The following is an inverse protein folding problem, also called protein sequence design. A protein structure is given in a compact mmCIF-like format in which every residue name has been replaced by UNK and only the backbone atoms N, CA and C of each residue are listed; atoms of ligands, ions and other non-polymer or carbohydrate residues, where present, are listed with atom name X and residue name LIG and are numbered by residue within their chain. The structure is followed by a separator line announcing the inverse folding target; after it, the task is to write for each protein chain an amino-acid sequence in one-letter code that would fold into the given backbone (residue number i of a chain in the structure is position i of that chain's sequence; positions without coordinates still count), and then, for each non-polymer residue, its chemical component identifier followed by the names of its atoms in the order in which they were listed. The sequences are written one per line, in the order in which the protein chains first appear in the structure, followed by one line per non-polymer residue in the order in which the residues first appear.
data_IF_904912294606
#
_entry.id   IF_904912294606
#
_cell.length_a   1.000
_cell.length_b   1.000
_cell.length_c   1.000
_cell.angle_alpha   90.00
_cell.angle_beta   90.00
_cell.angle_gamma   90.00
#
_symmetry.space_group_name_H-M   'P 1'
#
loop_
_entity.id
_entity.type
_entity.pdbx_description
1 polymer ?
#
# COMPACT_ATOMS: atom_id res chain seq x y z
N UNK A 1 -2.65 46.85 -27.49
CA UNK A 1 -3.58 46.26 -28.56
C UNK A 1 -4.23 45.29 -27.75
N UNK A 2 -5.39 45.41 -28.20
CA UNK A 2 -6.56 44.47 -27.78
C UNK A 2 -6.43 42.92 -28.03
N UNK A 3 -6.57 41.76 -27.30
CA UNK A 3 -7.86 41.12 -28.12
C UNK A 3 -7.93 40.18 -26.47
N UNK A 4 -9.16 40.42 -25.82
CA UNK A 4 -9.80 38.99 -24.99
C UNK A 4 -10.48 38.17 -26.50
N UNK A 5 -10.20 36.78 -25.96
CA UNK A 5 -11.22 36.42 -26.69
C UNK A 5 -12.18 35.25 -25.42
N UNK A 6 -13.24 35.70 -25.41
CA UNK A 6 -14.51 34.75 -24.34
C UNK A 6 -15.23 34.13 -25.25
N UNK A 7 -15.56 32.97 -25.19
CA UNK A 7 -16.83 32.05 -25.76
C UNK A 7 -16.81 30.91 -24.86
N UNK A 8 -17.71 30.69 -23.80
CA UNK A 8 -19.42 30.65 -23.85
C UNK A 8 -19.77 29.35 -24.05
N UNK A 9 -20.65 29.18 -22.95
CA UNK A 9 -21.36 27.77 -22.56
C UNK A 9 -21.88 26.73 -23.98
N UNK A 10 -22.08 25.36 -23.91
CA UNK A 10 -23.23 24.91 -24.04
C UNK A 10 -23.65 23.73 -22.75
N UNK A 11 -24.46 23.81 -22.10
CA UNK A 11 -25.18 22.72 -21.23
C UNK A 11 -26.30 21.82 -22.20
N UNK A 12 -26.13 20.82 -21.89
CA UNK A 12 -27.39 19.99 -22.25
C UNK A 12 -27.42 19.20 -21.19
N UNK A 13 -28.62 19.18 -20.84
CA UNK A 13 -29.87 18.57 -20.33
C UNK A 13 -30.07 16.90 -20.50
N UNK A 14 -30.02 15.94 -20.26
CA UNK A 14 -31.08 14.80 -20.97
C UNK A 14 -31.07 13.90 -19.07
N UNK A 15 -32.89 13.94 -19.20
CA UNK A 15 -33.52 13.87 -17.82
C UNK A 15 -34.00 12.26 -18.96
N UNK A 16 -34.46 11.50 -18.38
CA UNK A 16 -35.78 10.83 -18.25
C UNK A 16 -35.47 9.27 -18.59
N UNK A 17 -36.52 8.26 -18.42
CA UNK A 17 -37.02 7.53 -16.92
C UNK A 17 -37.56 6.52 -16.60
N UNK A 18 -37.80 6.12 -14.79
CA UNK A 18 -37.94 5.25 -15.13
C UNK A 18 -38.76 3.76 -15.69
N UNK A 19 -38.05 3.13 -15.95
CA UNK A 19 -39.39 1.56 -16.14
C UNK A 19 -39.66 0.63 -14.89
N UNK A 20 -41.36 0.42 -14.65
CA UNK A 20 -41.38 -0.35 -13.70
C UNK A 20 -41.96 -1.76 -14.44
N UNK A 21 -41.51 -2.76 -13.38
CA UNK A 21 -41.83 -3.54 -14.26
C UNK A 21 -42.80 -4.54 -13.01
N UNK A 22 -44.02 -4.42 -12.96
CA UNK A 22 -44.64 -5.36 -12.58
C UNK A 22 -45.49 -6.37 -13.12
N UNK A 23 -45.67 -7.59 -12.38
CA UNK A 23 -46.14 -9.06 -12.01
C UNK A 23 -45.82 -10.24 -12.54
N UNK A 24 -45.77 -11.03 -11.61
CA UNK A 24 -45.20 -12.06 -12.18
C UNK A 24 -45.83 -13.25 -10.84
N UNK A 25 -46.91 -13.88 -10.72
CA UNK A 25 -47.09 -15.22 -9.61
C UNK A 25 -46.70 -16.35 -9.92
N UNK A 26 -45.97 -16.52 -9.03
CA UNK A 26 -45.95 -18.69 -9.21
C UNK A 26 -45.83 -18.91 -7.87
N UNK A 27 -47.12 -19.67 -7.32
CA UNK A 27 -46.43 -20.27 -6.33
C UNK A 27 -45.25 -21.78 -6.20
N UNK A 28 -44.65 -21.66 -5.43
CA UNK A 28 -43.69 -22.56 -5.10
C UNK A 28 -42.81 -22.80 -3.47
N UNK A 29 -43.37 -23.17 -2.98
CA UNK A 29 -43.27 -23.62 -1.26
C UNK A 29 -41.88 -24.30 -1.62
N UNK A 30 -40.59 -23.45 -1.49
CA UNK A 30 -39.27 -23.94 -0.70
C UNK A 30 -38.38 -22.99 0.26
N UNK A 31 -38.69 -23.56 1.30
CA UNK A 31 -37.76 -23.02 2.62
C UNK A 31 -36.60 -22.02 2.49
N UNK A 32 -36.19 -21.00 2.52
CA UNK A 32 -35.22 -20.31 2.15
C UNK A 32 -34.11 -20.25 2.99
N UNK A 33 -33.01 -21.19 2.37
CA UNK A 33 -31.85 -21.58 2.57
C UNK A 33 -31.26 -19.65 3.25
N UNK A 34 -31.11 -19.52 4.24
CA UNK A 34 -29.92 -18.23 4.66
C UNK A 34 -28.91 -17.90 3.50
N UNK A 35 -29.15 -17.07 2.88
CA UNK A 35 -27.98 -16.51 1.62
C UNK A 35 -27.52 -16.21 2.83
N UNK A 36 -25.64 -16.42 2.49
CA UNK A 36 -24.61 -15.53 3.47
C UNK A 36 -24.46 -14.18 3.56
N UNK A 37 -25.05 -13.75 4.96
CA UNK A 37 -24.95 -12.06 4.72
C UNK A 37 -23.58 -11.98 4.23
N UNK A 38 -23.45 -11.46 3.37
CA UNK A 38 -22.36 -10.82 2.97
C UNK A 38 -21.48 -10.35 4.10
N UNK A 39 -20.18 -10.67 4.45
CA UNK A 39 -19.54 -10.45 5.93
C UNK A 39 -18.89 -8.86 5.23
N UNK A 40 -19.38 -7.56 5.90
CA UNK A 40 -19.07 -6.12 5.76
C UNK A 40 -16.97 -6.15 5.33
N UNK A 41 -17.37 -5.70 3.96
CA UNK A 41 -16.65 -5.13 3.48
C UNK A 41 -15.95 -4.29 4.20
N UNK A 42 -14.77 -4.02 5.19
CA UNK A 42 -14.56 -2.67 6.03
C UNK A 42 -14.60 -1.64 5.32
N UNK A 43 -15.29 -0.58 5.56
CA UNK A 43 -15.22 0.57 5.34
C UNK A 43 -14.62 1.45 5.15
N UNK A 44 -13.60 2.15 4.41
CA UNK A 44 -12.28 2.70 4.54
C UNK A 44 -12.50 3.91 5.76
N UNK A 45 -12.04 3.60 7.05
CA UNK A 45 -11.89 4.89 7.86
C UNK A 45 -11.01 5.81 7.18
N UNK A 46 -11.26 7.09 6.88
CA UNK A 46 -10.49 8.17 6.79
C UNK A 46 -9.15 8.30 6.94
N UNK A 47 -7.87 7.99 6.65
CA UNK A 47 -6.42 7.59 6.65
C UNK A 47 -5.98 6.95 5.52
N UNK A 48 -4.82 8.13 5.28
CA UNK A 48 -3.36 6.57 4.03
C UNK A 48 -3.26 5.36 4.89
N UNK A 49 -3.04 5.64 6.43
CA UNK A 49 -2.91 4.38 6.68
C UNK A 49 -3.93 2.88 6.43
N UNK A 50 -5.32 3.26 6.59
CA UNK A 50 -6.36 2.37 6.45
C UNK A 50 -6.42 1.62 5.01
N UNK A 51 -6.06 2.85 3.68
CA UNK A 51 -5.72 2.79 2.21
C UNK A 51 -4.51 2.09 2.19
N UNK A 52 -3.27 2.45 3.24
CA UNK A 52 -2.33 1.42 2.52
C UNK A 52 -2.21 0.03 2.91
N UNK A 53 -2.65 -0.08 4.12
CA UNK A 53 -3.41 -1.70 4.47
C UNK A 53 -3.94 -2.41 3.53
N UNK A 54 -5.22 -1.41 3.26
CA UNK A 54 -5.97 -2.61 1.99
C UNK A 54 -4.89 -2.25 0.47
N UNK A 55 -3.58 -2.10 0.66
CA UNK A 55 -3.04 -2.27 -0.61
C UNK A 55 -2.08 -3.03 -0.32
N UNK A 56 -1.61 -3.85 1.02
CA UNK A 56 -1.09 -5.34 1.39
C UNK A 56 -1.62 -6.21 0.89
N UNK A 57 -1.08 -7.75 0.32
CA UNK A 57 -1.84 -8.45 0.73
C UNK A 57 -1.17 -8.97 1.47
N UNK A 58 -3.10 -9.92 2.06
CA UNK A 58 -2.90 -10.36 3.32
C UNK A 58 -2.86 -11.72 3.72
N UNK A 59 -2.28 -12.55 3.96
CA UNK A 59 -2.00 -14.35 4.19
C UNK A 59 -2.52 -14.57 5.49
N UNK A 60 -3.87 -15.06 6.16
CA UNK A 60 -4.13 -15.86 7.20
C UNK A 60 -3.07 -16.96 7.84
N UNK A 61 -2.98 -16.94 9.13
CA UNK A 61 -1.98 -17.59 9.80
C UNK A 61 -2.39 -19.32 9.60
N UNK A 62 -3.46 -19.80 8.70
CA UNK A 62 -3.87 -21.20 8.59
C UNK A 62 -3.78 -21.38 7.27
N UNK A 63 -2.76 -20.83 6.39
CA UNK A 63 -2.51 -21.35 4.78
C UNK A 63 -1.40 -20.71 4.21
N UNK A 64 -0.63 -21.55 4.57
CA UNK A 64 0.36 -21.24 3.51
C UNK A 64 0.35 -21.47 2.45
N UNK A 65 -0.27 -20.43 1.63
CA UNK A 65 -0.06 -20.08 0.30
C UNK A 65 1.22 -19.33 -0.15
N UNK A 66 2.11 -19.95 -0.70
CA UNK A 66 3.20 -19.22 -1.64
C UNK A 66 1.88 -18.85 -2.56
N UNK A 67 2.65 -17.29 -2.24
CA UNK A 67 2.08 -16.34 -3.72
C UNK A 67 2.43 -17.01 -5.15
N UNK A 68 1.46 -17.24 -5.94
CA UNK A 68 2.64 -17.50 -7.07
C UNK A 68 2.44 -16.26 -8.29
N UNK A 69 3.36 -15.82 -8.41
CA UNK A 69 4.19 -15.03 -9.29
C UNK A 69 2.58 -13.73 -10.23
N UNK A 70 3.30 -12.89 -10.63
CA UNK A 70 3.73 -12.25 -11.76
C UNK A 70 4.78 -10.76 -12.05
N UNK A 71 5.84 -11.60 -11.83
CA UNK A 71 7.13 -10.27 -12.19
C UNK A 71 7.93 -10.05 -10.75
N UNK A 72 9.50 -10.18 -10.68
CA UNK A 72 9.96 -10.58 -9.82
C UNK A 72 10.78 -9.04 -9.40
N UNK A 73 9.73 -8.57 -8.06
CA UNK A 73 10.27 -7.73 -7.08
C UNK A 73 10.15 -8.21 -5.94
N UNK A 74 11.34 -8.14 -5.12
CA UNK A 74 11.15 -8.70 -3.19
C UNK A 74 10.00 -7.89 -2.95
N UNK A 75 10.19 -8.24 -1.51
CA UNK A 75 8.52 -7.40 -0.75
C UNK A 75 9.16 -7.45 0.54
N UNK A 76 8.52 -6.57 1.46
CA UNK A 76 8.31 -6.74 2.97
C UNK A 76 7.24 -7.60 3.23
N UNK A 77 7.41 -8.22 4.30
CA UNK A 77 5.91 -9.20 4.91
C UNK A 77 6.58 -8.65 6.43
N UNK A 78 4.88 -8.47 6.74
CA UNK A 78 5.06 -8.29 8.55
C UNK A 78 3.99 -9.49 9.12
N UNK A 79 4.70 -10.11 9.73
CA UNK A 79 3.53 -11.25 10.42
C UNK A 79 3.25 -11.02 11.65
N UNK A 80 2.08 -11.17 11.54
CA UNK A 80 1.70 -10.85 13.95
C UNK A 80 0.56 -12.52 13.84
N UNK A 81 1.23 -12.78 15.17
CA UNK A 81 0.36 -13.98 15.59
C UNK A 81 -0.22 -13.80 16.40
N UNK A 82 -0.99 -12.14 16.41
CA UNK A 82 -1.92 -11.61 17.22
C UNK A 82 -2.93 -10.39 16.32
N UNK A 83 -3.83 -9.59 16.82
CA UNK A 83 -4.39 -8.79 16.17
C UNK A 83 -3.89 -7.79 16.90
N UNK A 84 -3.26 -6.47 16.35
CA UNK A 84 -3.15 -5.28 16.33
C UNK A 84 -3.68 -4.41 15.78
N UNK A 85 -4.42 -3.58 17.01
CA UNK A 85 -4.55 -2.01 16.34
C UNK A 85 -3.65 -0.98 16.24
N UNK A 86 -3.56 -0.91 15.00
CA UNK A 86 -1.83 0.43 14.76
C UNK A 86 -2.99 2.12 14.66
N UNK A 87 -2.35 2.84 14.86
CA UNK A 87 -2.46 4.24 14.32
C UNK A 87 -1.53 4.84 13.29
N UNK A 88 0.03 4.74 13.14
CA UNK A 88 0.97 4.65 12.81
C UNK A 88 1.70 3.50 11.37
N UNK A 89 1.81 3.59 10.25
CA UNK A 89 3.29 2.60 10.09
C UNK A 89 3.99 3.84 9.13
N UNK A 90 5.37 3.65 9.67
CA UNK A 90 6.10 4.48 8.91
C UNK A 90 7.50 3.52 8.59
N UNK A 91 7.77 4.42 7.49
CA UNK A 91 8.77 4.04 6.47
C UNK A 91 9.89 5.33 7.16
N UNK A 92 11.36 4.62 7.69
CA UNK A 92 12.64 5.91 7.91
C UNK A 92 13.46 5.46 6.90
N UNK A 93 14.26 6.52 6.14
CA UNK A 93 14.76 6.32 5.06
C UNK A 93 16.06 7.22 5.57
N UNK A 94 17.57 6.05 5.58
CA UNK A 94 18.71 6.59 5.95
C UNK A 94 20.11 6.90 4.97
N UNK A 95 20.73 8.25 5.42
CA UNK A 95 21.83 8.13 4.29
C UNK A 95 22.91 7.49 4.33
N UNK A 96 23.05 6.42 5.40
CA UNK A 96 24.15 4.89 5.51
C UNK A 96 23.21 3.93 5.49
N UNK A 97 24.72 2.86 6.01
CA UNK A 97 23.67 1.98 6.03
C UNK A 97 23.14 1.05 7.13
N UNK A 98 23.14 1.53 7.96
CA UNK A 98 23.38 0.81 9.57
C UNK A 98 22.04 1.75 10.09
N UNK A 99 21.29 2.09 9.04
CA UNK A 99 19.95 3.06 9.78
C UNK A 99 20.14 3.96 11.02
N UNK A 100 21.24 4.58 11.00
CA UNK A 100 21.52 5.30 12.01
C UNK A 100 21.72 7.21 11.54
N UNK A 101 21.75 7.30 10.62
CA UNK A 101 21.04 8.89 9.80
C UNK A 101 20.33 9.06 9.09
N UNK A 102 19.20 9.62 10.11
CA UNK A 102 18.13 9.60 9.20
C UNK A 102 17.88 10.72 8.24
N UNK A 103 17.46 10.58 7.10
CA UNK A 103 17.30 11.05 5.81
C UNK A 103 16.05 12.08 5.94
N UNK A 104 14.92 11.34 5.77
CA UNK A 104 13.65 11.41 6.64
C UNK A 104 12.64 10.29 6.64
N UNK A 105 11.52 10.24 6.65
CA UNK A 105 10.16 10.20 6.99
C UNK A 105 8.94 9.70 6.22
N UNK A 106 8.65 8.84 6.16
CA UNK A 106 7.11 8.66 5.81
C UNK A 106 6.54 7.83 6.39
N UNK A 107 5.51 8.67 7.15
CA UNK A 107 4.23 8.34 8.03
C UNK A 107 2.80 8.03 7.12
N UNK A 108 2.14 6.96 7.23
CA UNK A 108 0.66 7.12 6.97
C UNK A 108 -0.07 6.66 8.45
N UNK A 109 -0.41 7.62 8.91
CA UNK A 109 -1.45 7.91 10.61
C UNK A 109 -3.00 7.73 9.64
N UNK A 110 -3.90 7.21 10.89
CA UNK A 110 -4.78 7.17 10.61
C UNK A 110 -5.54 6.25 12.23
N UNK A 111 -6.66 4.92 12.17
CA UNK A 111 -6.76 4.39 12.80
C UNK A 111 -6.91 3.01 11.29
N UNK A 112 -6.06 1.74 12.00
CA UNK A 112 -5.74 0.49 11.30
C UNK A 112 -5.86 -0.87 12.10
N UNK A 113 -6.22 -1.43 11.96
CA UNK A 113 -6.81 -3.23 12.99
C UNK A 113 -5.76 -4.08 11.70
N UNK A 114 -4.65 -4.77 12.40
CA UNK A 114 -4.01 -5.80 11.69
C UNK A 114 -4.41 -7.15 12.55
N UNK A 115 -4.93 -7.88 11.33
CA UNK A 115 -5.61 -9.40 12.33
C UNK A 115 -4.49 -10.65 12.33
N UNK A 116 -4.27 -11.30 12.82
CA UNK A 116 -3.15 -11.94 12.61
C UNK A 116 -3.27 -13.41 11.51
N UNK A 117 -1.94 -12.72 10.88
CA UNK A 117 -1.72 -13.29 9.60
C UNK A 117 -0.24 -12.70 9.56
N UNK A 118 -0.14 -12.52 7.58
CA UNK A 118 1.20 -12.10 7.34
C UNK A 118 0.78 -10.82 6.33
N UNK A 119 0.99 -9.93 6.13
CA UNK A 119 0.66 -8.70 4.60
C UNK A 119 2.47 -8.71 4.07
N UNK A 120 2.22 -8.88 3.02
CA UNK A 120 3.36 -8.60 2.47
C UNK A 120 3.19 -7.04 1.21
N UNK A 121 3.82 -6.32 1.33
CA UNK A 121 3.83 -5.28 0.61
C UNK A 121 3.58 -5.70 -1.11
N UNK A 122 3.08 -4.91 -1.92
CA UNK A 122 2.66 -5.23 -2.92
C UNK A 122 3.13 -3.64 -4.45
N UNK A 123 3.16 -3.81 -5.41
CA UNK A 123 3.70 -2.44 -6.03
C UNK A 123 3.02 -1.80 -5.82
N UNK A 124 1.29 -1.58 -5.71
CA UNK A 124 1.02 -0.74 -5.43
C UNK A 124 0.83 -0.26 -4.09
N UNK A 125 1.59 -0.66 -3.20
CA UNK A 125 1.42 0.18 -1.43
C UNK A 125 3.03 0.73 -1.57
N UNK A 126 3.70 -0.16 -2.66
CA UNK A 126 5.08 0.69 -2.43
C UNK A 126 4.85 2.32 -3.16
N UNK A 127 4.15 1.86 -4.52
CA UNK A 127 4.18 3.05 -4.97
C UNK A 127 3.41 4.28 -4.27
N UNK A 128 2.02 3.48 -3.09
CA UNK A 128 1.71 4.23 -2.45
C UNK A 128 2.59 5.44 -1.43
N UNK A 129 3.35 4.75 -1.09
CA UNK A 129 4.65 5.08 -0.09
C UNK A 129 5.38 6.12 -0.50
N UNK A 130 5.41 6.38 -2.39
CA UNK A 130 6.57 7.21 -2.84
C UNK A 130 5.53 8.24 -3.22
N UNK A 131 4.17 8.23 -3.15
CA UNK A 131 3.24 9.36 -3.56
C UNK A 131 3.63 10.16 -2.46
N UNK A 132 3.83 9.89 -1.40
CA UNK A 132 3.98 10.75 -0.25
C UNK A 132 5.38 11.22 0.43
N UNK A 133 6.18 10.94 -0.57
CA UNK A 133 7.84 11.55 -0.30
C UNK A 133 7.58 12.37 -0.94
N UNK A 134 8.16 13.90 -0.20
CA UNK A 134 7.95 15.30 -0.79
C UNK A 134 9.33 16.14 -0.31
N UNK A 135 10.17 16.34 -0.64
CA UNK A 135 11.21 16.76 -0.68
C UNK A 135 11.71 17.70 -1.77
N UNK A 136 11.98 19.49 -0.85
CA UNK A 136 12.58 20.27 -1.51
C UNK A 136 11.38 20.80 -2.71
N UNK A 137 9.90 20.72 -2.55
CA UNK A 137 9.07 20.66 -3.67
C UNK A 137 8.67 19.64 -4.67
N UNK A 138 9.76 18.65 -4.76
CA UNK A 138 9.46 17.31 -5.37
C UNK A 138 8.93 16.59 -4.64
N UNK A 139 8.26 15.36 -5.49
CA UNK A 139 7.48 14.25 -5.48
C UNK A 139 7.72 13.03 -5.85
N UNK A 140 8.00 11.59 -5.16
CA UNK A 140 8.05 11.01 -5.85
C UNK A 140 9.57 9.90 -5.56
N UNK A 141 9.66 8.61 -5.69
CA UNK A 141 10.50 7.35 -5.34
C UNK A 141 11.71 7.70 -5.85
N UNK A 142 12.22 8.95 -6.76
CA UNK A 142 13.19 9.24 -7.33
C UNK A 142 14.23 9.98 -6.56
N UNK A 143 13.63 10.71 -5.74
CA UNK A 143 14.93 11.31 -4.63
C UNK A 143 15.32 10.72 -3.37
N UNK A 144 14.08 9.81 -3.03
CA UNK A 144 14.44 8.55 -2.34
C UNK A 144 15.91 7.69 -2.53
N UNK A 145 15.05 7.21 -4.07
CA UNK A 145 16.26 6.34 -4.86
C UNK A 145 17.64 7.10 -4.82
N UNK A 146 18.28 8.38 -4.65
CA UNK A 146 19.64 8.39 -4.79
C UNK A 146 20.29 8.70 -3.64
N UNK A 147 19.62 9.00 -2.63
CA UNK A 147 20.39 9.17 -1.33
C UNK A 147 20.11 8.03 0.09
N UNK A 148 19.03 7.45 -0.16
CA UNK A 148 18.89 6.39 0.79
C UNK A 148 19.63 4.93 -0.02
N UNK A 149 20.57 4.41 1.35
CA UNK A 149 21.09 3.68 1.62
C UNK A 149 20.48 2.29 2.57
N UNK A 150 19.82 2.81 3.23
CA UNK A 150 18.95 1.71 4.02
C UNK A 150 17.44 2.02 4.71
N UNK A 151 16.90 1.37 4.82
CA UNK A 151 15.52 1.66 5.72
C UNK A 151 15.03 1.48 6.53
N UNK A 152 14.16 1.11 7.16
CA UNK A 152 13.19 0.65 7.80
C UNK A 152 11.58 1.04 8.20
N UNK A 153 11.00 -0.21 8.61
CA UNK A 153 9.35 -0.04 9.23
C UNK A 153 9.53 0.06 10.70
N UNK A 154 8.66 1.28 10.74
CA UNK A 154 7.94 0.88 12.36
C UNK A 154 6.51 0.92 12.61
N UNK A 155 6.69 0.39 13.38
CA UNK A 155 4.46 0.32 12.97
C UNK A 155 4.35 0.59 14.61
N UNK A 156 3.39 1.75 14.79
CA UNK A 156 3.06 2.22 16.48
C UNK A 156 1.26 1.88 16.76
N UNK A 157 1.26 1.03 17.67
CA UNK A 157 0.32 0.77 18.10
C UNK A 157 -0.77 1.77 18.56
N UNK A 158 -2.22 1.88 18.61
CA UNK A 158 -3.18 2.80 19.32
C UNK A 158 -3.20 2.98 20.65
N UNK A 159 -1.57 1.77 21.38
CA UNK A 159 -1.64 2.39 22.75
C UNK A 159 0.06 3.11 22.88
N UNK A 160 0.92 3.51 21.58
CA UNK A 160 1.78 4.34 21.71
C UNK A 160 2.98 3.36 21.45
N UNK A 161 2.89 2.17 21.73
CA UNK A 161 3.82 0.85 21.45
C UNK A 161 4.65 1.19 20.28
N UNK A 162 5.83 0.82 20.44
CA UNK A 162 6.52 0.80 18.72
C UNK A 162 7.43 -0.38 18.30
N UNK A 163 6.89 -1.20 17.58
CA UNK A 163 7.80 -2.34 16.86
C UNK A 163 8.21 -2.02 15.62
N UNK A 164 9.70 -2.07 15.85
CA UNK A 164 11.01 -1.15 15.23
C UNK A 164 11.01 -2.52 13.87
N UNK A 165 11.36 -2.37 12.85
CA UNK A 165 11.56 -3.63 12.17
C UNK A 165 13.55 -3.34 11.65
N UNK A 166 14.15 -4.69 11.36
CA UNK A 166 15.20 -4.64 11.33
C UNK A 166 16.05 -3.65 10.12
N UNK A 167 16.75 -2.68 10.44
CA UNK A 167 18.01 -2.10 9.32
C UNK A 167 17.50 -3.02 7.74
N UNK A 168 16.96 -2.78 6.98
CA UNK A 168 17.27 -2.86 5.73
C UNK A 168 18.08 -2.34 4.75
N UNK A 169 19.00 -2.91 4.79
CA UNK A 169 20.48 -2.54 3.67
C UNK A 169 20.81 -4.03 2.37
N UNK A 170 21.25 -3.74 1.18
CA UNK A 170 22.05 -4.53 0.91
C UNK A 170 23.07 -3.79 -0.20
N UNK A 171 24.19 -4.65 0.32
CA UNK A 171 25.67 -4.00 -0.14
C UNK A 171 25.81 -3.91 -1.77
N UNK A 172 25.34 -5.15 -2.10
CA UNK A 172 25.35 -5.18 -3.74
C UNK A 172 24.60 -4.46 -4.69
N UNK A 173 23.79 -3.29 -3.65
CA UNK A 173 22.54 -2.39 -4.74
C UNK A 173 23.45 -0.84 -4.49
N UNK A 174 24.44 -0.38 -3.57
CA UNK A 174 24.87 0.71 -2.37
C UNK A 174 23.87 0.92 -1.84
N UNK A 175 23.06 -0.24 -0.94
CA UNK A 175 21.55 0.44 -0.32
C UNK A 175 20.37 -0.38 -0.24
N UNK A 176 19.81 -0.33 0.35
CA UNK A 176 18.29 -0.77 0.13
C UNK A 176 17.48 0.75 -0.05
N UNK A 177 16.74 -0.06 -0.90
CA UNK A 177 15.64 1.23 -1.28
C UNK A 177 14.33 0.97 -1.91
N UNK A 178 12.94 1.39 -1.98
CA UNK A 178 12.07 1.39 -2.82
C UNK A 178 12.20 1.66 -3.99
N UNK A 179 12.51 0.44 -5.20
CA UNK A 179 12.14 0.57 -6.57
C UNK A 179 12.04 -0.80 -7.47
N UNK A 180 12.20 -0.33 -8.64
CA UNK A 180 12.85 -1.05 -10.04
C UNK A 180 14.33 -2.03 -9.47
N UNK A 181 14.37 -3.03 -9.13
CA UNK A 181 15.41 -3.89 -9.54
C UNK A 181 15.34 -4.54 -10.80
N UNK A 182 16.38 -4.62 -11.46
CA UNK A 182 16.45 -5.66 -12.43
C UNK A 182 17.47 -6.82 -12.26
N UNK A 183 17.16 -7.74 -11.74
CA UNK A 183 18.34 -8.61 -10.85
C UNK A 183 19.22 -9.54 -11.68
N UNK A 184 18.69 -9.74 -12.99
CA UNK A 184 19.41 -10.04 -13.93
C UNK A 184 20.73 -9.38 -14.94
N UNK A 185 20.17 -8.09 -14.35
CA UNK A 185 21.33 -7.48 -15.40
C UNK A 185 21.80 -6.38 -14.61
N UNK A 186 21.97 -6.59 -13.10
CA UNK A 186 22.08 -5.97 -11.84
C UNK A 186 22.35 -4.16 -11.77
N UNK A 187 21.13 -4.04 -12.30
CA UNK A 187 20.83 -2.37 -12.00
C UNK A 187 19.38 -2.04 -11.28
N UNK A 188 19.57 -0.97 -11.07
CA UNK A 188 17.88 -0.77 -10.20
C UNK A 188 17.56 0.74 -10.86
N UNK A 189 16.29 1.41 -10.59
CA UNK A 189 15.73 2.55 -10.93
C UNK A 189 14.59 3.08 -9.84
N UNK A 190 14.42 4.18 -10.15
CA UNK A 190 13.14 4.63 -9.55
C UNK A 190 12.33 3.89 -10.00
N UNK A 191 10.94 3.33 -9.44
CA UNK A 191 10.01 2.31 -9.61
C UNK A 191 8.92 3.39 -10.18
N UNK A 192 7.72 3.48 -11.24
CA UNK A 192 6.56 4.05 -11.54
C UNK A 192 5.12 3.39 -11.65
N UNK A 193 4.21 3.79 -12.23
CA UNK A 193 2.94 3.30 -12.45
C UNK A 193 3.24 2.08 -13.55
N UNK A 194 4.38 2.14 -14.51
CA UNK A 194 4.82 1.37 -15.53
C UNK A 194 5.86 0.49 -15.32
N UNK A 195 6.07 0.49 -13.77
CA UNK A 195 7.19 -0.69 -13.50
C UNK A 195 6.84 -0.85 -11.98
N UNK A 196 7.15 -2.36 -12.02
CA UNK A 196 6.83 -3.03 -10.60
C UNK A 196 7.79 -2.38 -9.61
N UNK A 197 7.31 -2.11 -8.52
CA UNK A 197 8.08 -1.68 -6.91
C UNK A 197 8.11 -2.55 -5.95
N UNK A 198 9.41 -2.50 -5.40
CA UNK A 198 10.04 -3.26 -4.52
C UNK A 198 11.16 -2.89 -3.73
N UNK A 199 11.67 -4.11 -3.44
CA UNK A 199 12.74 -4.39 -2.58
C UNK A 199 13.98 -5.10 -3.79
N UNK A 200 15.55 -4.72 -2.99
CA UNK A 200 16.24 -5.83 -3.67
C UNK A 200 16.60 -7.15 -3.74
N UNK A 201 16.06 -7.59 -2.41
CA UNK A 201 15.85 -8.64 -1.57
C UNK A 201 14.44 -8.89 -0.32
N UNK A 202 14.29 -9.91 -0.78
CA UNK A 202 12.70 -10.21 0.52
C UNK A 202 13.36 -9.62 2.18
N UNK A 203 12.38 -8.87 2.44
CA UNK A 203 12.38 -9.06 4.14
C UNK A 203 11.05 -8.98 4.86
N UNK A 204 11.43 -9.28 6.37
CA UNK A 204 10.72 -9.97 7.23
C UNK A 204 10.23 -9.25 8.24
N UNK A 205 9.72 -8.73 8.93
CA UNK A 205 9.78 -8.19 10.51
C UNK A 205 8.42 -8.90 11.22
N UNK A 206 8.73 -9.31 12.04
CA UNK A 206 7.46 -10.07 13.00
C UNK A 206 6.86 -8.47 14.08
N UNK A 207 5.57 -8.58 13.90
CA UNK A 207 5.18 -7.65 14.86
C UNK A 207 4.75 -8.02 16.30
N UNK A 208 4.16 -9.22 16.90
CA UNK A 208 3.86 -9.76 18.10
C UNK A 208 3.92 -10.83 17.66
#
# INVERSE_FOLDING_TARGET
MHKKLSFLLLALCLNLPLSACQSGSSNNQGNPVPTPTPTPTPIPESGNLATYIHLLTYTPNNTSKELKDSLPQFQQTMNLNTELQINDISINFYSDSQCSSELTKVSMTGSGTLLAGSYTTTTDSNLAVCSLFQIYGNSGCVYEYSYTQSLNFVITSTTGDKVNGACMTNQAWSGEKIGYYNLTQNWARNCSIMSNCGFSQNYVMDLN
#
